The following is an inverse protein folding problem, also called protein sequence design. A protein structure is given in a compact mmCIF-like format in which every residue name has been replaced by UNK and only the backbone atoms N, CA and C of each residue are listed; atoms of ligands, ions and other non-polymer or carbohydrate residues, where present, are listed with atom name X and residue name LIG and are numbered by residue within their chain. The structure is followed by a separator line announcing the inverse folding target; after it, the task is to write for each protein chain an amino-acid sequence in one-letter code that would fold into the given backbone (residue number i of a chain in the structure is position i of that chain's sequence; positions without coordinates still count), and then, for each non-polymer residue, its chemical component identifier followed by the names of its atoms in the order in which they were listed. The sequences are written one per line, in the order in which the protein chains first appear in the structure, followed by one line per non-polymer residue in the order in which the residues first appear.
data_IF_281359338332
#
_entry.id   IF_281359338332
#
_cell.length_a   1.000
_cell.length_b   1.000
_cell.length_c   1.000
_cell.angle_alpha   90.00
_cell.angle_beta   90.00
_cell.angle_gamma   90.00
#
_symmetry.space_group_name_H-M   'P 1'
#
loop_
_entity.id
_entity.type
_entity.pdbx_description
1 polymer ?
#
# COMPACT_ATOMS: atom_id res chain seq x y z
N UNK A 1 -14.15 -12.38 33.21
CA UNK A 1 -13.03 -12.77 32.91
C UNK A 1 -13.08 -12.53 31.35
N UNK A 2 -12.48 -11.45 30.72
CA UNK A 2 -12.43 -10.90 29.25
C UNK A 2 -11.28 -12.06 28.63
N UNK A 3 -12.08 -12.92 27.73
CA UNK A 3 -11.13 -13.76 26.80
C UNK A 3 -10.24 -13.33 26.05
N UNK A 4 -8.67 -14.07 26.63
CA UNK A 4 -7.09 -13.24 26.10
C UNK A 4 -6.86 -13.34 24.71
N UNK A 5 -7.85 -14.09 23.73
CA UNK A 5 -8.26 -14.31 22.30
C UNK A 5 -8.85 -13.24 21.83
N UNK A 6 -9.61 -12.45 22.18
CA UNK A 6 -9.83 -11.13 21.50
C UNK A 6 -9.12 -10.61 20.90
N UNK A 7 -8.67 -10.69 19.54
CA UNK A 7 -7.45 -9.95 18.62
C UNK A 7 -8.71 -9.01 18.20
N UNK A 8 -8.74 -8.08 18.51
CA UNK A 8 -9.64 -7.33 18.23
C UNK A 8 -9.35 -6.39 17.14
N UNK A 9 -9.85 -6.42 15.99
CA UNK A 9 -9.52 -5.31 14.80
C UNK A 9 -9.16 -4.06 15.12
N UNK A 10 -8.54 -3.59 14.74
CA UNK A 10 -8.35 -1.91 14.43
C UNK A 10 -9.38 -1.95 13.25
N UNK A 11 -10.12 -0.44 13.85
CA UNK A 11 -11.15 -0.40 12.91
C UNK A 11 -9.58 0.76 11.44
N UNK A 12 -10.49 0.51 10.40
CA UNK A 12 -9.57 1.66 9.38
C UNK A 12 -9.99 2.96 9.62
N UNK A 13 -8.94 4.28 9.71
CA UNK A 13 -9.86 5.47 9.86
C UNK A 13 -10.50 5.52 9.15
N UNK A 14 -11.43 6.73 9.59
CA UNK A 14 -13.14 7.39 8.96
C UNK A 14 -12.18 7.79 7.69
N UNK A 15 -11.68 8.78 7.38
CA UNK A 15 -11.07 9.52 6.34
C UNK A 15 -10.36 8.66 5.36
N UNK A 16 -10.30 7.16 5.20
CA UNK A 16 -9.48 6.56 4.47
C UNK A 16 -10.68 6.20 3.20
N UNK A 17 -10.27 6.20 1.82
CA UNK A 17 -11.04 5.28 0.91
C UNK A 17 -12.04 4.47 0.91
N UNK A 18 -12.64 4.11 0.03
CA UNK A 18 -13.40 2.69 0.33
C UNK A 18 -12.05 1.66 0.08
N UNK A 19 -11.16 1.63 -1.00
CA UNK A 19 -10.17 0.92 -1.59
C UNK A 19 -9.51 0.71 -0.74
N UNK A 20 -8.65 2.02 -0.14
CA UNK A 20 -7.68 2.02 0.90
C UNK A 20 -8.41 1.24 2.56
N UNK A 21 -9.68 1.34 3.23
CA UNK A 21 -10.22 0.41 4.06
C UNK A 21 -10.55 -0.86 3.40
N UNK A 22 -10.50 -1.06 2.49
CA UNK A 22 -10.12 -2.78 1.94
C UNK A 22 -9.20 -3.34 2.33
N UNK A 23 -8.18 -2.77 1.51
CA UNK A 23 -6.78 -3.13 1.53
C UNK A 23 -6.36 -3.48 3.48
N UNK A 24 -6.45 -2.07 4.05
CA UNK A 24 -6.52 -2.29 5.53
C UNK A 24 -6.61 -3.82 5.81
N UNK A 25 -8.13 -3.87 6.07
CA UNK A 25 -9.01 -4.81 6.16
C UNK A 25 -8.16 -6.28 5.68
N UNK A 26 -7.73 -6.48 4.45
CA UNK A 26 -6.58 -7.32 4.12
C UNK A 26 -5.44 -7.63 4.55
N UNK A 27 -4.39 -6.68 4.81
CA UNK A 27 -3.52 -6.83 5.96
C UNK A 27 -3.76 -7.59 7.07
N UNK A 28 -4.91 -7.08 7.73
CA UNK A 28 -5.13 -6.85 9.27
C UNK A 28 -6.06 -8.62 9.25
N UNK A 29 -6.62 -9.06 8.44
CA UNK A 29 -6.42 -10.46 8.14
C UNK A 29 -6.12 -11.60 7.53
N UNK A 30 -4.59 -11.26 6.80
CA UNK A 30 -3.50 -12.39 6.44
C UNK A 30 -2.94 -12.34 7.96
N UNK A 31 -2.67 -11.20 8.47
CA UNK A 31 -1.80 -11.14 10.07
C UNK A 31 -2.47 -11.72 10.68
N UNK A 32 -3.64 -11.75 11.14
CA UNK A 32 -4.54 -12.87 11.84
C UNK A 32 -4.65 -14.36 11.54
N UNK A 33 -4.46 -14.68 10.27
CA UNK A 33 -4.06 -15.94 9.59
C UNK A 33 -2.97 -16.33 9.63
N UNK A 34 -1.89 -15.94 10.13
CA UNK A 34 -0.55 -15.81 10.41
C UNK A 34 -0.51 -15.94 11.50
N UNK A 35 -1.46 -16.09 12.70
CA UNK A 35 -0.94 -16.15 13.84
C UNK A 35 -0.08 -15.37 14.60
N UNK A 36 0.20 -13.69 13.79
CA UNK A 36 0.81 -13.02 14.37
C UNK A 36 -0.26 -11.36 13.89
N UNK A 37 -0.87 -11.24 14.88
CA UNK A 37 -1.67 -9.96 14.79
C UNK A 37 -1.16 -8.71 14.60
N UNK A 38 -1.76 -7.75 14.03
CA UNK A 38 -1.35 -5.94 14.43
C UNK A 38 -1.74 -5.21 16.12
N UNK A 39 -0.32 -4.94 16.46
CA UNK A 39 0.01 -4.34 17.50
C UNK A 39 -0.09 -2.62 16.86
N UNK A 40 -0.85 -1.79 18.19
CA UNK A 40 -1.16 -0.40 17.71
C UNK A 40 0.05 0.10 17.21
N UNK A 41 1.23 0.09 17.75
CA UNK A 41 2.11 0.67 17.24
C UNK A 41 2.45 0.20 15.67
N UNK A 42 2.25 -0.76 14.81
CA UNK A 42 2.58 -1.19 13.91
C UNK A 42 1.23 -0.09 12.61
N UNK A 43 0.13 0.29 13.37
CA UNK A 43 -0.95 0.44 12.66
C UNK A 43 -0.54 1.98 11.99
N UNK A 44 -0.15 2.46 12.39
CA UNK A 44 0.61 3.98 11.39
C UNK A 44 1.33 3.71 10.10
N UNK A 45 2.13 2.50 10.40
CA UNK A 45 3.14 1.80 9.20
C UNK A 45 2.02 0.95 7.96
N UNK A 46 0.48 0.28 8.80
CA UNK A 46 -0.08 -0.02 7.76
C UNK A 46 -0.76 1.11 7.14
N UNK A 47 -1.03 2.01 7.64
CA UNK A 47 -1.84 3.10 7.00
C UNK A 47 -0.83 3.67 6.20
N UNK A 48 0.04 4.11 6.00
CA UNK A 48 1.25 4.69 4.61
C UNK A 48 1.54 3.54 4.07
N UNK A 49 1.59 2.31 4.25
CA UNK A 49 1.81 1.07 3.22
C UNK A 49 0.47 1.37 2.24
N UNK A 50 -0.59 0.98 2.86
CA UNK A 50 -2.11 0.93 2.16
C UNK A 50 -2.16 2.01 1.32
N UNK A 51 -1.80 3.33 1.84
CA UNK A 51 -1.98 4.63 0.72
C UNK A 51 -0.57 4.46 -0.71
N UNK A 52 0.50 3.95 0.31
CA UNK A 52 1.04 4.26 -1.04
C UNK A 52 0.96 2.77 -2.01
N UNK A 53 0.53 1.69 -1.43
CA UNK A 53 0.12 0.78 -2.79
C UNK A 53 -1.22 1.31 -3.79
N UNK A 54 -2.37 2.41 -3.23
CA UNK A 54 -2.82 2.91 -3.84
C UNK A 54 -2.55 3.94 -4.42
N UNK A 55 -1.51 4.50 -3.87
CA UNK A 55 -0.64 5.33 -5.13
C UNK A 55 -0.25 4.50 -6.31
N UNK A 56 0.45 3.27 -6.20
CA UNK A 56 1.16 2.65 -6.88
C UNK A 56 0.40 2.62 -8.33
N UNK A 57 -1.36 1.89 -7.83
CA UNK A 57 -2.25 1.66 -8.16
C UNK A 57 -2.69 2.93 -9.45
N UNK A 58 -3.03 3.69 -9.02
CA UNK A 58 -2.71 5.28 -8.97
C UNK A 58 -2.05 5.49 -10.61
N UNK A 59 -0.73 5.32 -10.11
CA UNK A 59 0.59 5.80 -10.73
C UNK A 59 0.53 4.81 -12.19
N UNK A 60 0.61 3.65 -11.75
CA UNK A 60 -0.20 2.78 -12.81
C UNK A 60 -1.40 3.18 -13.67
N UNK A 61 -1.93 3.33 -13.48
CA UNK A 61 -3.05 3.70 -14.25
C UNK A 61 -2.77 4.86 -15.26
N UNK A 62 -2.12 5.94 -14.79
CA UNK A 62 -1.03 7.14 -15.37
C UNK A 62 -0.60 6.73 -16.61
N UNK A 63 0.50 6.02 -16.06
CA UNK A 63 1.55 5.45 -16.96
C UNK A 63 0.67 4.38 -18.25
N UNK A 64 -0.08 3.76 -18.06
CA UNK A 64 -1.14 2.95 -18.81
C UNK A 64 -1.62 4.09 -19.78
N UNK A 65 -2.77 5.00 -19.10
CA UNK A 65 -2.94 5.77 -20.02
C UNK A 65 -1.68 6.46 -21.43
N UNK A 66 -0.86 6.96 -20.99
CA UNK A 66 0.23 7.95 -21.33
C UNK A 66 1.30 6.77 -22.39
N UNK A 67 0.89 5.77 -21.85
CA UNK A 67 1.86 4.61 -23.07
C UNK A 67 0.70 4.66 -24.24
N UNK A 68 -0.60 4.29 -24.10
CA UNK A 68 -1.50 4.16 -25.00
C UNK A 68 -1.72 5.33 -25.66
N UNK A 69 -1.29 6.80 -25.13
CA UNK A 69 -1.29 8.08 -25.63
C UNK A 69 0.07 7.93 -27.01
N UNK A 70 1.34 7.57 -26.39
CA UNK A 70 2.50 7.39 -27.00
C UNK A 70 2.37 6.61 -28.44
N UNK A 71 1.55 5.86 -27.97
CA UNK A 71 1.45 5.00 -28.96
C UNK A 71 0.67 5.32 -30.06
N UNK A 72 0.07 6.50 -30.29
CA UNK A 72 -0.83 7.12 -31.37
C UNK A 72 -0.45 8.12 -31.69
N UNK A 73 0.64 8.97 -30.59
CA UNK A 73 1.13 10.48 -31.10
C UNK A 73 2.30 10.51 -30.15
N UNK A 74 3.33 10.66 -31.25
CA UNK A 74 5.10 10.96 -30.71
C UNK A 74 5.25 12.25 -30.11
N UNK A 75 4.40 12.75 -29.31
CA UNK A 75 4.21 13.77 -28.43
C UNK A 75 5.25 13.65 -27.39
N UNK A 76 6.70 14.64 -27.39
CA UNK A 76 7.74 14.57 -26.66
C UNK A 76 7.02 14.92 -25.34
N UNK A 77 5.77 15.61 -24.97
CA UNK A 77 5.33 16.34 -23.75
C UNK A 77 5.19 14.64 -22.47
N UNK A 78 4.51 13.83 -23.47
CA UNK A 78 3.64 12.38 -23.30
C UNK A 78 5.34 11.54 -23.27
N UNK A 79 6.40 11.32 -24.14
CA UNK A 79 7.40 10.45 -23.55
C UNK A 79 8.10 11.06 -21.93
N UNK A 80 8.07 12.70 -21.95
CA UNK A 80 8.50 12.93 -20.74
C UNK A 80 8.03 12.54 -19.54
N UNK A 81 6.43 13.23 -19.64
CA UNK A 81 5.64 12.62 -18.27
C UNK A 81 6.14 10.84 -18.17
N UNK A 82 5.48 9.63 -19.02
CA UNK A 82 5.96 8.53 -18.84
C UNK A 82 6.92 8.01 -17.90
N UNK A 83 8.58 9.01 -18.16
CA UNK A 83 9.97 8.64 -17.22
C UNK A 83 9.50 9.22 -16.32
N UNK A 84 8.63 10.08 -15.74
CA UNK A 84 8.36 11.03 -15.07
C UNK A 84 7.53 9.95 -14.01
N UNK A 85 6.45 9.03 -14.84
CA UNK A 85 5.85 8.74 -13.60
C UNK A 85 6.15 7.27 -13.42
N UNK A 86 6.69 6.39 -14.29
CA UNK A 86 7.77 5.58 -14.26
C UNK A 86 8.74 5.38 -12.88
N UNK A 87 9.28 6.40 -12.60
CA UNK A 87 10.51 7.16 -11.61
C UNK A 87 10.11 7.03 -10.56
N UNK A 88 8.53 7.60 -10.35
CA UNK A 88 7.71 7.48 -9.21
C UNK A 88 6.80 5.92 -8.88
N UNK A 89 6.40 5.70 -10.15
CA UNK A 89 6.29 4.28 -9.21
C UNK A 89 7.45 3.19 -8.76
N UNK A 90 8.50 3.46 -9.30
CA UNK A 90 9.62 3.04 -8.97
C UNK A 90 9.89 3.16 -7.30
N UNK A 91 10.15 4.38 -7.08
CA UNK A 91 10.23 4.89 -5.57
C UNK A 91 8.93 4.87 -4.43
N UNK A 92 8.09 4.62 -5.04
CA UNK A 92 6.79 4.23 -4.38
C UNK A 92 6.57 3.07 -4.10
N UNK A 93 6.82 1.98 -4.91
CA UNK A 93 7.34 0.31 -4.69
C UNK A 93 8.34 0.30 -4.12
N UNK A 94 9.65 0.95 -4.07
CA UNK A 94 10.46 0.49 -2.93
C UNK A 94 10.24 0.79 -1.27
N UNK A 95 9.49 2.27 -0.89
CA UNK A 95 8.57 2.68 0.08
C UNK A 95 8.23 1.31 0.33
N UNK A 96 7.05 1.32 -0.35
CA UNK A 96 6.04 0.02 -0.04
C UNK A 96 6.67 -1.18 0.29
N UNK A 97 7.58 -1.35 0.03
CA UNK A 97 8.60 -2.73 0.22
C UNK A 97 9.20 -2.65 1.56
N UNK A 98 10.23 -1.34 1.65
CA UNK A 98 10.46 -0.98 3.15
C UNK A 98 9.24 -1.05 4.14
N UNK A 99 7.99 -0.59 4.19
CA UNK A 99 6.81 -0.49 5.11
C UNK A 99 6.23 -2.13 5.13
N UNK A 100 6.69 -2.30 4.06
CA UNK A 100 6.20 -4.28 4.29
C UNK A 100 7.16 -4.63 5.11
N UNK A 101 8.20 -4.77 5.18
CA UNK A 101 9.35 -5.31 5.57
C UNK A 101 8.89 -5.08 7.20
N UNK A 102 9.03 -3.51 7.52
CA UNK A 102 9.32 -3.11 8.96
C UNK A 102 7.46 -4.44 9.01
N UNK A 103 6.33 -4.24 8.75
CA UNK A 103 5.31 -5.06 9.14
C UNK A 103 5.30 -6.52 9.28
N UNK A 104 6.49 -7.06 8.16
CA UNK A 104 7.01 -8.32 8.59
C UNK A 104 7.85 -8.87 9.56
N UNK A 105 8.89 -8.00 9.91
CA UNK A 105 10.11 -7.99 10.28
C UNK A 105 9.64 -7.86 12.14
N UNK A 106 8.65 -6.92 12.55
CA UNK A 106 8.20 -6.66 13.93
C UNK A 106 8.02 -8.09 14.88
N UNK A 107 7.97 -9.28 13.75
CA UNK A 107 7.44 -10.57 14.45
C UNK A 107 8.60 -11.78 15.10
N UNK A 108 10.16 -11.10 14.48
CA UNK A 108 11.17 -11.89 14.78
C UNK A 108 12.38 -11.13 15.56
N UNK A 109 11.97 -9.83 16.46
CA UNK A 109 12.83 -9.31 17.63
C UNK A 109 12.02 -9.47 18.73
N UNK A 110 11.69 -10.69 19.19
CA UNK A 110 11.34 -10.97 20.79
C UNK A 110 11.48 -12.48 21.06
#
# INVERSE_FOLDING_TARGET
MLNPNEIRDFRPPTWMGRREKRAFNSVQKLRKSRNSPLKETEIPVLIEYVRTMVRIETLQAIFDDDDRRMRTSRDASVKSRLIATARQIDASTKLAQGLWDRLICTVVAQ
#
